data_IF_742750361101
#
_entry.id   IF_742750361101
#
_cell.length_a   1.000
_cell.length_b   1.000
_cell.length_c   1.000
_cell.angle_alpha   90.00
_cell.angle_beta   90.00
_cell.angle_gamma   90.00
#
_symmetry.space_group_name_H-M   'P 1'
#
loop_
_entity.id
_entity.type
_entity.pdbx_description
1 polymer ?
#
# COMPACT_ATOMS: atom_id res chain seq x y z
N UNK A 1 -13.91 -7.15 -9.03
CA UNK A 1 -12.87 -7.52 -7.74
C UNK A 1 -13.40 -8.54 -7.04
N UNK A 2 -12.59 -9.51 -6.38
CA UNK A 2 -12.41 -10.69 -5.32
C UNK A 2 -12.23 -10.04 -4.30
N UNK A 3 -13.62 -10.57 -3.58
CA UNK A 3 -13.40 -10.07 -1.68
C UNK A 3 -12.12 -10.40 -1.02
N UNK A 4 -11.27 -11.29 -1.10
CA UNK A 4 -10.13 -11.20 -0.78
C UNK A 4 -9.39 -10.41 -1.36
N UNK A 5 -9.42 -10.22 -2.58
CA UNK A 5 -8.46 -8.76 -3.13
C UNK A 5 -9.07 -7.60 -2.50
N UNK A 6 -10.09 -7.56 -2.74
CA UNK A 6 -10.83 -6.37 -1.66
C UNK A 6 -10.21 -5.83 -0.18
N UNK A 7 -10.64 -6.65 0.13
CA UNK A 7 -9.66 -6.74 1.55
C UNK A 7 -8.25 -6.54 1.73
N UNK A 8 -7.61 -6.96 1.12
CA UNK A 8 -6.24 -7.02 0.86
C UNK A 8 -5.54 -5.82 0.42
N UNK A 9 -6.68 -4.99 -0.29
CA UNK A 9 -6.07 -3.70 -0.79
C UNK A 9 -6.65 -2.87 0.09
N UNK A 10 -7.34 -3.17 0.82
CA UNK A 10 -8.46 -2.12 2.25
C UNK A 10 -7.17 -2.27 3.19
N UNK A 11 -6.52 -3.29 3.53
CA UNK A 11 -5.53 -3.63 4.82
C UNK A 11 -4.21 -2.53 4.11
N UNK A 12 -3.76 -2.98 2.91
CA UNK A 12 -2.60 -2.14 2.23
C UNK A 12 -2.70 -0.88 2.40
N UNK A 13 -3.96 0.05 2.10
CA UNK A 13 -4.27 1.36 2.43
C UNK A 13 -3.87 1.98 3.41
N UNK A 14 -5.37 0.77 4.62
CA UNK A 14 -4.92 1.36 6.13
C UNK A 14 -3.78 1.62 6.70
N UNK A 15 -2.67 -0.19 6.36
CA UNK A 15 -1.60 0.10 6.58
C UNK A 15 -0.21 1.30 6.39
N UNK A 16 -0.52 1.40 5.09
CA UNK A 16 0.43 2.78 4.54
C UNK A 16 -0.11 3.98 4.76
N UNK A 17 -1.33 4.70 5.19
CA UNK A 17 -1.57 5.50 5.84
C UNK A 17 -1.14 6.11 6.90
N UNK A 18 -1.77 4.58 8.43
CA UNK A 18 -1.19 4.66 9.59
C UNK A 18 -0.13 5.14 9.29
N UNK A 19 1.11 4.44 9.16
CA UNK A 19 2.50 4.71 8.68
C UNK A 19 2.79 6.31 8.66
N UNK A 20 2.38 6.88 7.44
CA UNK A 20 2.25 8.45 7.66
C UNK A 20 2.02 8.96 8.35
N UNK A 21 0.65 8.71 8.90
CA UNK A 21 0.69 9.08 10.38
C UNK A 21 1.79 9.28 11.54
N UNK A 22 1.90 8.05 11.85
CA UNK A 22 3.31 7.52 12.30
C UNK A 22 4.37 8.48 12.58
N UNK A 23 4.81 8.19 11.20
CA UNK A 23 6.18 9.50 10.61
C UNK A 23 5.66 10.66 11.28
N UNK A 24 4.67 11.15 10.98
CA UNK A 24 3.99 12.89 11.12
C UNK A 24 4.65 13.39 12.33
N UNK A 25 3.79 12.50 13.64
CA UNK A 25 4.25 12.39 14.53
C UNK A 25 5.74 12.34 15.32
N UNK A 26 6.39 12.02 14.42
CA UNK A 26 8.30 11.82 14.88
C UNK A 26 8.55 13.23 14.57
N UNK A 27 8.02 14.18 13.28
CA UNK A 27 8.79 15.42 12.25
C UNK A 27 9.70 14.40 10.82
N UNK A 28 9.68 12.93 10.81
CA UNK A 28 9.70 12.41 10.02
C UNK A 28 9.69 12.63 8.72
N UNK A 29 10.08 12.42 7.36
CA UNK A 29 9.80 12.20 5.80
C UNK A 29 8.67 11.85 5.66
N UNK A 30 7.70 11.89 4.74
CA UNK A 30 6.69 11.13 4.34
C UNK A 30 7.16 9.73 3.80
N UNK A 31 8.77 9.46 3.30
CA UNK A 31 9.03 8.65 2.63
C UNK A 31 10.04 7.74 3.18
N UNK A 32 9.38 6.16 3.32
CA UNK A 32 10.65 5.44 3.71
C UNK A 32 11.34 4.38 3.34
N UNK A 33 12.46 3.11 3.94
CA UNK A 33 13.49 2.99 3.23
C UNK A 33 12.26 1.70 1.92
N UNK A 34 13.40 1.85 1.22
CA UNK A 34 12.71 0.51 -0.24
C UNK A 34 12.46 -0.90 0.41
N UNK A 35 12.96 -1.16 1.29
CA UNK A 35 12.57 -2.61 1.50
C UNK A 35 11.17 -2.44 2.65
N UNK A 36 10.52 -1.58 3.88
CA UNK A 36 9.70 -1.83 4.02
C UNK A 36 8.42 -1.91 2.82
N UNK A 37 7.26 -2.25 3.43
CA UNK A 37 6.07 -2.55 2.89
C UNK A 37 6.27 -2.96 1.21
N UNK A 38 7.08 -3.96 1.20
CA UNK A 38 7.01 -4.56 -0.07
C UNK A 38 5.90 -5.65 -0.40
N UNK A 39 5.62 -6.44 0.69
CA UNK A 39 4.20 -6.94 0.27
C UNK A 39 3.22 -6.30 -0.18
N UNK A 40 3.02 -5.39 0.90
CA UNK A 40 1.68 -4.34 -0.05
C UNK A 40 1.84 -3.69 -1.36
N UNK A 41 3.18 -3.33 -1.57
CA UNK A 41 3.31 -2.84 -2.99
C UNK A 41 3.36 -3.63 -3.85
N UNK A 42 3.81 -5.11 -3.72
CA UNK A 42 3.70 -6.03 -4.59
C UNK A 42 2.07 -6.33 -4.90
N UNK A 43 1.22 -5.93 -3.75
CA UNK A 43 -0.16 -6.24 -4.24
C UNK A 43 -0.43 -5.04 -4.91
N UNK A 44 -0.48 -3.85 -4.12
CA UNK A 44 -1.19 -2.82 -4.79
C UNK A 44 -0.67 -2.77 -6.45
N UNK A 45 1.00 -3.28 -6.95
CA UNK A 45 0.88 -3.02 -8.17
C UNK A 45 0.49 -4.27 -9.09
N UNK A 46 0.10 -5.49 -8.26
CA UNK A 46 -0.70 -6.09 -9.28
C UNK A 46 -1.61 -6.14 -9.53
N UNK A 47 -2.44 -5.65 -8.62
CA UNK A 47 -3.97 -5.19 -8.88
C UNK A 47 -4.19 -4.00 -9.88
N UNK A 48 -2.80 -3.09 -9.41
CA UNK A 48 -3.05 -1.93 -10.63
C UNK A 48 -3.11 -2.55 -12.23
N UNK A 49 -1.78 -3.43 -12.10
CA UNK A 49 -1.87 -4.08 -13.78
C UNK A 49 -2.91 -4.72 -13.78
N UNK A 50 -3.36 -5.33 -12.92
CA UNK A 50 -4.82 -6.52 -13.19
C UNK A 50 -5.89 -5.37 -13.90
N UNK A 51 -6.26 -4.37 -13.05
CA UNK A 51 -7.52 -3.34 -13.60
C UNK A 51 -7.16 -1.92 -14.63
N UNK A 52 -6.02 -1.58 -14.70
CA UNK A 52 -5.60 -0.39 -15.20
C UNK A 52 -4.36 -0.79 -16.57
N UNK A 53 -4.13 -1.61 -16.15
CA UNK A 53 -2.49 -1.67 -17.58
C UNK A 53 -3.13 -2.95 -18.53
N UNK A 54 -3.75 -3.67 -18.03
CA UNK A 54 -4.54 -4.71 -19.15
C UNK A 54 -5.42 -4.23 -19.78
N UNK A 55 -5.30 -3.74 -20.48
CA UNK A 55 -6.34 -3.18 -21.70
C UNK A 55 -6.41 -4.38 -23.53
#
# INVERSE_FOLDING_TARGET
MDEHEAQALTVAYTTLRDELHHLALQELPGHVAQTCFSKERALVQASWRKWLVAV
#
